data_IF_253482791660
#
_entry.id   IF_253482791660
#
_cell.length_a   1.000
_cell.length_b   1.000
_cell.length_c   1.000
_cell.angle_alpha   90.00
_cell.angle_beta   90.00
_cell.angle_gamma   90.00
#
_symmetry.space_group_name_H-M   'P 1'
#
loop_
_entity.id
_entity.type
_entity.pdbx_description
1 polymer ?
#
# COMPACT_ATOMS: atom_id res chain seq x y z
N UNK A 1 -5.36 3.60 1.80
CA UNK A 1 -4.44 2.69 3.02
C UNK A 1 -2.80 3.59 2.75
N UNK A 2 -2.13 3.82 3.63
CA UNK A 2 -0.74 3.70 3.21
C UNK A 2 0.06 2.65 4.71
N UNK A 3 0.50 1.96 4.66
CA UNK A 3 1.12 1.23 5.79
C UNK A 3 2.93 0.74 5.10
N UNK A 4 3.28 1.89 6.32
CA UNK A 4 4.46 2.01 6.11
C UNK A 4 4.97 2.51 7.68
N UNK A 5 6.06 1.33 7.97
CA UNK A 5 6.80 1.54 9.87
C UNK A 5 7.21 3.06 9.46
N UNK A 6 7.85 3.90 8.57
CA UNK A 6 8.68 5.16 8.82
C UNK A 6 7.27 6.40 8.62
N UNK A 7 7.66 6.99 9.64
CA UNK A 7 6.85 8.06 9.76
C UNK A 7 6.95 9.02 8.54
N UNK A 8 8.10 9.29 8.38
CA UNK A 8 8.47 10.54 7.18
C UNK A 8 7.94 10.23 5.76
N UNK A 9 7.44 8.60 6.02
CA UNK A 9 7.34 7.97 4.36
C UNK A 9 5.91 8.21 4.34
N UNK A 10 5.03 7.77 5.69
CA UNK A 10 3.44 7.61 5.89
C UNK A 10 3.00 9.08 5.62
N UNK A 11 3.74 10.48 6.60
CA UNK A 11 3.81 11.79 6.38
C UNK A 11 3.46 12.30 4.79
N UNK A 12 4.66 11.70 3.80
CA UNK A 12 4.66 12.15 3.01
C UNK A 12 3.71 11.91 2.07
N UNK A 13 3.81 10.52 1.97
CA UNK A 13 2.17 9.91 1.37
C UNK A 13 0.78 10.75 1.81
N UNK A 14 0.67 10.78 2.59
CA UNK A 14 -0.43 11.28 3.39
C UNK A 14 -1.06 12.66 2.66
N UNK A 15 0.21 13.76 2.55
CA UNK A 15 0.58 14.94 2.20
C UNK A 15 0.12 14.94 0.77
N UNK A 16 0.16 13.89 -0.31
CA UNK A 16 0.84 14.14 -1.25
C UNK A 16 -0.82 13.59 -2.31
N UNK A 17 -1.13 12.59 -1.44
CA UNK A 17 -3.00 11.74 -1.62
C UNK A 17 -3.93 13.14 -0.83
N UNK A 18 -3.49 13.49 0.18
CA UNK A 18 -4.84 14.64 0.70
C UNK A 18 -4.62 15.58 -0.26
N UNK A 19 -3.88 15.74 -1.18
CA UNK A 19 -3.85 17.08 -2.24
C UNK A 19 -4.44 17.22 -3.12
N UNK A 20 -4.58 15.52 -3.61
CA UNK A 20 -5.41 15.33 -4.78
C UNK A 20 -7.02 14.71 -4.38
N UNK A 21 -7.37 15.33 -3.32
CA UNK A 21 -8.82 14.82 -2.65
C UNK A 21 -8.86 13.67 -2.36
N UNK A 22 -7.88 12.41 -1.74
CA UNK A 22 -7.94 11.95 -1.29
C UNK A 22 -8.35 11.61 0.47
N UNK A 23 -8.93 10.78 0.49
CA UNK A 23 -9.24 10.29 2.38
C UNK A 23 -7.96 9.35 1.85
N UNK A 24 -7.15 9.99 3.29
CA UNK A 24 -5.91 8.81 3.73
C UNK A 24 -6.11 7.98 4.85
N UNK A 25 -5.66 7.21 4.79
CA UNK A 25 -6.08 6.44 6.51
C UNK A 25 -4.59 5.80 6.48
N UNK A 26 -3.73 5.90 7.74
CA UNK A 26 -2.27 5.07 8.01
C UNK A 26 -2.25 4.52 8.90
N UNK A 27 -1.19 3.49 8.30
CA UNK A 27 -1.05 1.91 9.39
C UNK A 27 0.34 2.14 9.65
N UNK A 28 1.09 1.71 10.78
CA UNK A 28 2.51 2.12 11.05
C UNK A 28 3.20 0.37 11.04
N UNK A 29 1.96 -0.64 10.45
CA UNK A 29 2.46 -1.71 10.33
C UNK A 29 1.84 -2.84 10.07
N UNK A 30 1.86 -4.00 9.61
CA UNK A 30 0.84 -4.99 9.35
C UNK A 30 -0.05 -5.69 9.64
N UNK A 31 0.32 -5.36 11.01
CA UNK A 31 -0.99 -5.41 12.95
C UNK A 31 -1.93 -4.74 12.45
N UNK A 32 -1.41 -3.47 12.32
CA UNK A 32 -2.11 -2.22 12.87
C UNK A 32 -3.35 -2.35 11.22
N UNK A 33 -2.77 -1.81 10.06
CA UNK A 33 -3.52 -2.32 8.98
C UNK A 33 -4.51 -3.26 8.90
N UNK A 34 -4.14 -4.38 9.56
CA UNK A 34 -5.27 -5.30 9.49
C UNK A 34 -6.21 -5.25 10.49
N UNK A 35 -5.55 -4.78 11.80
CA UNK A 35 -6.75 -3.94 12.48
C UNK A 35 -8.02 -2.93 12.14
N UNK A 36 -7.51 -2.20 11.57
CA UNK A 36 -7.99 -1.21 10.34
C UNK A 36 -8.84 -1.14 9.64
N UNK A 37 -8.42 -2.25 8.46
CA UNK A 37 -9.07 -2.64 6.86
C UNK A 37 -10.46 -2.94 6.79
N UNK A 38 -11.28 -3.75 8.62
CA UNK A 38 -12.29 -3.90 8.49
C UNK A 38 -13.06 -2.72 8.53
N UNK A 39 -12.92 -1.53 9.08
CA UNK A 39 -13.38 -0.68 9.40
C UNK A 39 -13.26 0.46 8.39
N UNK A 40 -12.21 0.42 7.70
CA UNK A 40 -12.37 1.79 6.81
C UNK A 40 -12.36 1.32 5.21
N UNK A 41 -12.37 0.13 5.29
CA UNK A 41 -12.78 -0.33 3.31
C UNK A 41 -11.66 0.91 2.57
N UNK A 42 -10.24 0.79 2.22
CA UNK A 42 -9.62 0.93 1.52
C UNK A 42 -9.93 0.94 0.46
N UNK A 43 -9.96 1.82 -0.72
CA UNK A 43 -9.95 1.57 -2.17
C UNK A 43 -8.98 1.07 -2.85
N UNK A 44 -7.67 1.77 -2.40
CA UNK A 44 -6.57 1.01 -2.75
C UNK A 44 -5.54 1.18 -1.27
N UNK A 45 -4.46 0.29 -1.36
CA UNK A 45 -3.51 0.04 -0.36
C UNK A 45 -2.44 0.16 -0.99
N UNK A 46 -1.57 0.92 -0.36
CA UNK A 46 0.24 1.24 -0.59
C UNK A 46 0.70 0.47 0.95
N UNK A 47 1.60 -0.43 0.33
CA UNK A 47 2.83 -0.94 1.52
C UNK A 47 3.98 -1.17 1.76
N UNK A 48 4.47 -0.80 2.26
CA UNK A 48 5.95 -1.19 2.32
C UNK A 48 6.21 -2.42 2.90
N UNK A 49 7.34 -2.70 1.72
CA UNK A 49 7.60 -3.97 1.73
C UNK A 49 8.91 -4.87 2.88
N UNK A 50 9.72 -3.53 3.57
CA UNK A 50 10.71 -4.49 4.06
C UNK A 50 9.95 -3.34 5.87
N UNK A 51 9.33 -4.16 6.58
CA UNK A 51 8.80 -3.79 7.87
C UNK A 51 9.11 -4.96 8.86
N UNK A 52 9.15 -4.77 10.29
CA UNK A 52 9.13 -5.71 11.40
C UNK A 52 8.27 -6.69 11.49
N UNK A 53 8.54 -7.74 11.60
CA UNK A 53 7.83 -8.43 12.45
C UNK A 53 6.00 -9.30 10.88
N UNK A 54 6.01 -8.50 10.35
CA UNK A 54 5.20 -8.93 9.39
C UNK A 54 5.25 -7.84 8.10
N UNK A 55 6.07 -8.59 7.11
CA UNK A 55 6.62 -7.62 6.27
C UNK A 55 5.37 -7.72 4.69
N UNK A 56 5.41 -6.80 4.00
CA UNK A 56 4.67 -5.99 2.95
C UNK A 56 4.15 -7.74 2.10
N UNK A 57 4.92 -8.72 1.65
CA UNK A 57 4.68 -9.44 1.18
C UNK A 57 3.29 -10.39 1.97
N UNK A 58 3.68 -10.31 3.27
CA UNK A 58 2.73 -11.15 4.40
C UNK A 58 1.36 -10.41 4.63
N UNK A 59 1.96 -8.94 4.67
CA UNK A 59 0.55 -8.05 5.06
C UNK A 59 -0.12 -8.43 3.60
N UNK A 60 0.18 -8.38 2.51
CA UNK A 60 -0.38 -8.40 0.94
C UNK A 60 -1.38 -9.52 1.25
N UNK A 61 -0.78 -10.79 1.38
CA UNK A 61 -1.05 -12.49 1.33
C UNK A 61 -2.60 -12.73 2.30
N UNK A 62 -1.94 -11.96 3.39
CA UNK A 62 -3.06 -11.43 4.57
C UNK A 62 -4.59 -10.91 4.18
N UNK A 63 -4.49 -9.71 3.65
CA UNK A 63 -5.92 -8.37 3.15
C UNK A 63 -6.07 -9.42 1.75
N UNK A 64 -5.43 -10.02 1.19
CA UNK A 64 -5.77 -10.87 0.26
C UNK A 64 -6.62 -12.14 -0.12
N UNK A 65 -6.41 -13.13 1.51
CA UNK A 65 -6.81 -13.88 1.99
C UNK A 65 -8.26 -13.55 2.18
N UNK A 66 -9.05 -12.52 2.85
CA UNK A 66 -10.39 -12.32 3.04
C UNK A 66 -10.97 -11.63 2.31
N UNK A 67 -11.96 -12.62 1.52
CA UNK A 67 -12.79 -12.28 0.69
C UNK A 67 -13.38 -11.31 0.36
N UNK A 68 -13.61 -10.36 1.54
CA UNK A 68 -13.87 -8.91 1.01
C UNK A 68 -13.09 -7.54 0.45
N UNK A 69 -11.41 -8.00 0.47
CA UNK A 69 -10.37 -7.41 0.27
C UNK A 69 -9.58 -8.30 -0.69
N UNK A 70 -9.99 -8.94 -1.73
CA UNK A 70 -9.34 -9.57 -2.47
C UNK A 70 -9.43 -8.93 -3.87
N UNK A 71 -10.63 -7.90 -4.11
CA UNK A 71 -9.74 -7.34 -5.29
C UNK A 71 -9.50 -6.00 -4.83
N UNK A 72 -9.44 -5.97 -3.65
CA UNK A 72 -8.70 -4.44 -3.58
C UNK A 72 -7.55 -4.09 -4.30
N UNK A 73 -7.04 -3.41 -4.91
CA UNK A 73 -5.98 -2.99 -5.38
C UNK A 73 -4.73 -3.06 -4.37
N UNK A 74 -3.72 -3.49 -4.04
CA UNK A 74 -2.43 -3.54 -3.26
C UNK A 74 -1.28 -3.34 -4.22
N UNK A 75 -0.33 -1.90 -3.97
CA UNK A 75 0.83 -1.54 -4.44
C UNK A 75 1.81 -1.54 -3.67
N UNK A 76 2.93 -2.53 -3.89
CA UNK A 76 4.09 -2.64 -2.84
C UNK A 76 4.98 -1.01 -2.90
N UNK A 77 5.56 -0.82 -2.25
CA UNK A 77 6.43 0.37 -1.94
C UNK A 77 7.91 -0.17 -1.58
N UNK A 78 8.76 0.18 -2.57
CA UNK A 78 9.91 -0.88 -2.45
C UNK A 78 11.08 0.59 -2.77
N UNK A 79 12.04 0.04 -1.88
CA UNK A 79 13.29 1.13 -1.67
C UNK A 79 13.85 1.06 -2.63
N UNK A 80 15.16 1.88 -3.20
CA UNK A 80 15.79 2.05 -4.43
C UNK A 80 16.69 1.18 -4.45
N UNK A 81 17.05 0.85 -3.00
CA UNK A 81 18.28 -0.16 -3.41
C UNK A 81 17.76 -1.60 -2.49
N UNK A 82 16.38 -1.24 -2.17
CA UNK A 82 15.88 -2.64 -1.66
C UNK A 82 14.98 -3.92 -3.05
N UNK A 83 14.84 -5.13 -2.95
CA UNK A 83 14.68 -6.29 -3.80
C UNK A 83 13.24 -6.73 -3.93
N UNK A 84 12.62 -6.02 -5.11
CA UNK A 84 11.36 -6.61 -5.03
C UNK A 84 11.50 -7.77 -5.77
N UNK A 85 11.04 -8.69 -5.20
CA UNK A 85 10.73 -10.15 -6.08
C UNK A 85 9.36 -9.86 -6.73
N UNK A 86 9.32 -10.10 -7.57
CA UNK A 86 7.70 -10.39 -8.77
C UNK A 86 7.54 -11.75 -8.61
N UNK A 87 7.82 -12.22 -8.08
CA UNK A 87 7.15 -14.00 -7.99
C UNK A 87 6.62 -13.60 -6.79
N UNK A 88 7.24 -13.42 -5.78
CA UNK A 88 6.72 -13.27 -4.29
C UNK A 88 5.39 -12.59 -4.38
N UNK A 89 6.06 -11.21 -5.12
CA UNK A 89 4.53 -10.09 -5.41
C UNK A 89 3.35 -10.82 -5.82
N UNK A 90 3.69 -11.36 -6.77
CA UNK A 90 2.47 -11.89 -7.91
C UNK A 90 2.14 -13.29 -6.74
N UNK A 91 2.38 -13.96 -5.71
CA UNK A 91 2.17 -14.63 -5.38
C UNK A 91 1.22 -14.24 -3.37
N UNK A 92 1.69 -13.20 -3.40
CA UNK A 92 1.20 -12.79 -2.73
C UNK A 92 -0.40 -11.74 -2.89
N UNK A 93 -0.14 -11.76 -4.26
CA UNK A 93 -1.74 -11.37 -5.14
C UNK A 93 -1.46 -9.37 -4.92
N UNK A 94 -0.28 -8.75 -5.38
CA UNK A 94 0.06 -7.43 -5.40
C UNK A 94 0.01 -7.10 -7.05
N UNK A 95 -0.44 -6.05 -6.91
CA UNK A 95 -1.50 -5.31 -8.28
C UNK A 95 -0.16 -4.62 -9.13
N UNK A 96 1.06 -3.86 -8.06
CA UNK A 96 2.02 -3.04 -8.90
C UNK A 96 3.08 -2.41 -7.54
N UNK A 97 4.09 -2.77 -8.17
CA UNK A 97 4.90 -1.86 -6.90
C UNK A 97 5.24 -0.17 -7.28
N UNK A 98 5.78 0.39 -6.22
CA UNK A 98 6.51 1.92 -7.05
C UNK A 98 7.87 1.70 -6.15
N UNK A 99 8.60 2.44 -6.76
CA UNK A 99 10.17 2.32 -5.57
C UNK A 99 9.87 4.07 -5.15
N UNK A 100 10.78 3.85 -3.62
CA UNK A 100 10.78 5.12 -3.08
C UNK A 100 11.83 5.60 -3.40
N UNK A 101 12.15 6.78 -3.20
CA UNK A 101 11.06 7.62 -3.26
C UNK A 101 10.43 7.74 -3.83
N UNK A 102 8.80 8.15 -3.94
CA UNK A 102 8.07 8.15 -4.96
C UNK A 102 7.87 9.79 -4.79
N UNK A 103 7.12 10.56 -5.51
CA UNK A 103 6.51 11.22 -6.46
C UNK A 103 5.10 11.55 -5.80
N UNK A 104 5.12 12.61 -5.67
CA UNK A 104 3.21 12.98 -6.07
C UNK A 104 2.63 12.34 -7.24
N UNK A 105 3.03 12.77 -8.11
CA UNK A 105 2.49 12.20 -9.55
C UNK A 105 2.56 10.44 -10.00
N UNK A 106 3.83 9.86 -9.63
CA UNK A 106 3.39 7.97 -9.33
C UNK A 106 2.66 7.73 -8.29
N UNK A 107 2.52 8.45 -7.16
CA UNK A 107 1.38 7.89 -6.07
C UNK A 107 -0.70 8.08 -6.25
N UNK A 108 -0.34 9.41 -7.72
CA UNK A 108 -1.97 9.75 -8.03
C UNK A 108 -1.77 8.69 -9.01
N UNK A 109 -0.94 8.37 -9.82
CA UNK A 109 -1.25 7.91 -11.32
C UNK A 109 -1.61 6.34 -10.89
N UNK A 110 -0.69 5.57 -9.38
CA UNK A 110 -1.37 5.14 -9.46
C UNK A 110 -2.72 4.22 -8.43
N UNK A 111 -3.37 5.41 -8.10
CA UNK A 111 -4.52 5.52 -7.97
C UNK A 111 -5.31 5.05 -8.70
N UNK A 112 -5.21 6.76 -9.73
CA UNK A 112 -5.84 6.61 -11.22
C UNK A 112 -6.00 4.99 -11.98
N UNK A 113 -5.30 4.61 -11.56
CA UNK A 113 -4.94 3.28 -12.36
C UNK A 113 -5.79 2.26 -11.89
N UNK A 114 -6.16 2.31 -10.70
CA UNK A 114 -7.39 1.41 -9.77
C UNK A 114 -8.69 2.05 -9.21
N UNK A 115 -8.80 3.56 -8.81
CA UNK A 115 -9.98 4.14 -8.92
C UNK A 115 -10.06 4.77 -9.36
N UNK A 116 -11.68 4.57 -10.48
CA UNK A 116 -12.72 5.59 -10.58
C UNK A 116 -11.54 6.34 -11.71
N UNK A 117 -11.69 5.77 -12.86
CA UNK A 117 -11.40 6.68 -14.02
C UNK A 117 -13.15 6.85 -14.19
N UNK A 118 -13.78 7.45 -13.74
CA UNK A 118 -15.18 7.89 -13.98
C UNK A 118 -14.76 8.73 -15.26
#
# INVERSE_FOLDING_TARGET
MVIDDSNTIRRSAEIFLKAAGCEVVLAEDGFDALAKIADQHPQVIFVDIMMPRLDGYQTCALIKRNAKFKSTPVIMLSSKDGLFDRARGRMAGSDQYLTKPFTQDSLIEAVNNYIGKT
#
